data_IF_570059092776
#
_entry.id   IF_570059092776
#
_cell.length_a   1.000
_cell.length_b   1.000
_cell.length_c   1.000
_cell.angle_alpha   90.00
_cell.angle_beta   90.00
_cell.angle_gamma   90.00
#
_symmetry.space_group_name_H-M   'P 1'
#
loop_
_entity.id
_entity.type
_entity.pdbx_description
1 polymer ?
#
# COMPACT_ATOMS: atom_id res chain seq x y z
N UNK A 1 -17.33 11.11 68.02
CA UNK A 1 -17.87 10.11 66.79
C UNK A 1 -18.93 11.22 66.53
N UNK A 2 -18.76 12.29 65.94
CA UNK A 2 -19.79 12.93 64.86
C UNK A 2 -19.49 14.03 63.74
N UNK A 3 -18.34 14.29 63.55
CA UNK A 3 -17.58 15.05 62.44
C UNK A 3 -17.54 14.53 61.43
N UNK A 4 -17.96 13.55 60.78
CA UNK A 4 -18.22 12.55 59.40
C UNK A 4 -19.44 12.58 58.99
N UNK A 5 -21.19 12.53 59.77
CA UNK A 5 -22.10 12.50 59.34
C UNK A 5 -22.56 13.19 57.83
N UNK A 6 -22.18 14.79 58.15
CA UNK A 6 -22.02 16.13 57.17
C UNK A 6 -21.22 15.80 56.06
N UNK A 7 -20.24 14.87 55.86
CA UNK A 7 -19.25 14.48 54.99
C UNK A 7 -20.10 13.72 54.23
N UNK A 8 -20.35 12.04 55.01
CA UNK A 8 -20.89 10.87 54.62
C UNK A 8 -22.63 11.71 53.60
N UNK A 9 -23.17 12.49 54.32
CA UNK A 9 -24.35 12.96 53.71
C UNK A 9 -24.01 13.75 52.13
N UNK A 10 -23.00 14.46 52.37
CA UNK A 10 -22.60 15.22 51.01
C UNK A 10 -22.49 14.47 49.67
N UNK A 11 -21.54 13.03 50.59
CA UNK A 11 -21.09 12.10 49.06
C UNK A 11 -22.10 11.56 48.87
N UNK A 12 -22.93 11.11 49.44
CA UNK A 12 -24.34 10.41 49.39
C UNK A 12 -25.55 11.18 48.17
N UNK A 13 -25.31 12.36 48.41
CA UNK A 13 -25.91 13.49 47.27
C UNK A 13 -25.49 13.54 46.25
N UNK A 14 -23.86 13.02 46.05
CA UNK A 14 -22.99 13.22 45.10
C UNK A 14 -23.00 11.91 44.29
N UNK A 15 -23.07 10.92 45.21
CA UNK A 15 -22.97 10.12 44.44
C UNK A 15 -24.92 9.50 43.72
N UNK A 16 -26.18 10.26 44.66
CA UNK A 16 -27.27 9.93 44.05
C UNK A 16 -27.24 10.94 42.64
N UNK A 17 -26.82 12.06 42.57
CA UNK A 17 -26.65 13.49 41.66
C UNK A 17 -25.49 12.17 40.56
N UNK A 18 -24.73 11.41 40.97
CA UNK A 18 -23.75 11.07 39.79
C UNK A 18 -24.71 9.93 39.00
N UNK A 19 -25.63 8.85 39.69
CA UNK A 19 -26.05 7.78 39.31
C UNK A 19 -27.05 8.33 38.67
N UNK A 20 -27.76 9.53 38.89
CA UNK A 20 -29.00 10.33 38.53
C UNK A 20 -28.56 10.82 36.85
N UNK A 21 -27.11 11.42 36.95
CA UNK A 21 -27.03 11.86 35.61
C UNK A 21 -26.65 10.92 34.87
N UNK A 22 -25.83 9.84 35.42
CA UNK A 22 -25.44 8.48 34.61
C UNK A 22 -26.67 7.78 33.48
N UNK A 23 -28.01 7.54 34.56
CA UNK A 23 -28.59 6.96 34.04
C UNK A 23 -30.00 7.58 33.09
N UNK A 24 -29.85 8.89 33.57
CA UNK A 24 -30.63 10.14 32.29
C UNK A 24 -29.44 10.06 31.42
N UNK A 25 -28.10 9.52 31.06
CA UNK A 25 -27.41 9.92 29.70
C UNK A 25 -27.21 10.76 29.54
N UNK A 26 -27.05 11.88 30.68
CA UNK A 26 -26.30 13.33 30.57
C UNK A 26 -25.08 13.09 30.27
N UNK A 27 -24.36 11.99 30.39
CA UNK A 27 -23.06 11.55 29.83
C UNK A 27 -22.03 11.05 28.34
N UNK A 28 -23.68 10.54 28.17
CA UNK A 28 -23.58 10.17 26.73
C UNK A 28 -23.42 11.22 26.00
N UNK A 29 -22.51 11.70 25.24
CA UNK A 29 -22.44 12.29 24.14
C UNK A 29 -23.24 11.78 23.27
N UNK A 30 -24.14 12.73 22.63
CA UNK A 30 -25.01 11.95 21.45
C UNK A 30 -23.99 12.31 20.74
N UNK A 31 -24.77 10.67 20.30
CA UNK A 31 -23.45 10.31 18.99
C UNK A 31 -24.04 11.03 17.57
N UNK A 32 -22.70 12.14 17.48
CA UNK A 32 -22.59 12.65 16.77
C UNK A 32 -23.29 12.54 15.29
N UNK A 33 -24.30 12.83 14.41
CA UNK A 33 -24.58 12.39 13.61
C UNK A 33 -24.10 12.87 12.32
N UNK A 34 -23.35 11.27 12.22
CA UNK A 34 -21.63 11.07 11.27
C UNK A 34 -22.58 11.70 9.93
N UNK A 35 -21.86 12.73 9.70
CA UNK A 35 -22.20 13.38 8.46
C UNK A 35 -21.33 12.55 7.18
N UNK A 36 -21.63 12.36 6.70
CA UNK A 36 -20.55 11.83 5.23
C UNK A 36 -20.15 13.02 4.37
N UNK A 37 -19.05 13.32 4.50
CA UNK A 37 -18.82 14.34 3.99
C UNK A 37 -18.46 14.65 2.40
N UNK A 38 -18.43 13.81 1.55
CA UNK A 38 -19.01 13.87 0.40
C UNK A 38 -20.08 13.36 0.10
N UNK A 39 -21.05 12.34 0.61
CA UNK A 39 -21.96 12.28 0.24
C UNK A 39 -22.60 11.45 -0.71
N UNK A 40 -21.67 10.64 -1.36
CA UNK A 40 -21.26 9.48 -2.51
C UNK A 40 -20.98 8.19 -2.62
N UNK A 41 -21.35 7.23 -2.87
CA UNK A 41 -20.71 5.76 -3.31
C UNK A 41 -19.16 5.83 -3.44
N UNK A 42 -18.10 4.63 -3.41
CA UNK A 42 -17.25 4.67 -4.14
C UNK A 42 -17.77 4.39 -5.32
N UNK A 43 -18.66 3.32 -5.78
CA UNK A 43 -19.42 2.85 -7.19
C UNK A 43 -19.61 3.80 -7.78
N UNK A 44 -20.48 5.04 -7.73
CA UNK A 44 -20.46 6.09 -8.20
C UNK A 44 -19.17 7.04 -8.62
N UNK A 45 -18.07 6.81 -8.51
CA UNK A 45 -17.07 7.71 -8.79
C UNK A 45 -16.95 7.04 -10.45
N UNK A 46 -16.47 8.10 -11.44
CA UNK A 46 -15.98 8.00 -12.71
C UNK A 46 -14.64 8.38 -12.90
N UNK A 47 -14.34 9.71 -12.02
CA UNK A 47 -12.76 10.01 -12.17
C UNK A 47 -12.46 10.86 -11.23
N UNK A 48 -11.32 10.83 -10.97
CA UNK A 48 -10.66 11.65 -9.59
C UNK A 48 -9.42 12.42 -10.42
N UNK A 49 -9.12 13.27 -10.13
CA UNK A 49 -8.39 14.24 -10.64
C UNK A 49 -7.43 14.55 -9.42
N UNK A 50 -6.02 14.55 -9.05
CA UNK A 50 -5.38 14.96 -7.99
C UNK A 50 -4.42 15.96 -8.44
N UNK A 51 -4.82 16.83 -8.07
CA UNK A 51 -4.45 18.49 -7.79
C UNK A 51 -2.91 18.88 -6.39
N UNK A 52 -1.94 18.24 -7.31
CA UNK A 52 -1.25 18.50 -5.85
C UNK A 52 -0.28 20.07 -6.35
N UNK A 53 -0.70 20.98 -5.04
CA UNK A 53 0.29 22.47 -5.74
C UNK A 53 0.76 22.51 -4.47
N UNK A 54 1.85 21.49 -3.94
CA UNK A 54 2.82 21.92 -2.88
C UNK A 54 2.52 21.98 -1.25
N UNK A 55 3.26 22.15 -0.62
CA UNK A 55 4.93 21.93 -0.38
C UNK A 55 5.40 21.27 1.21
N UNK A 56 6.54 20.18 1.32
CA UNK A 56 6.42 19.60 2.47
C UNK A 56 7.93 19.04 2.44
N UNK A 57 7.92 18.08 0.95
CA UNK A 57 9.46 17.58 0.72
C UNK A 57 10.28 18.50 0.22
N UNK A 58 11.59 18.38 0.55
CA UNK A 58 12.50 19.47 0.17
C UNK A 58 12.93 19.40 -1.20
N UNK A 59 13.24 20.91 -1.70
CA UNK A 59 14.18 21.06 -3.04
C UNK A 59 15.27 19.60 -3.44
N UNK A 60 14.68 18.76 -3.88
CA UNK A 60 15.60 17.75 -4.31
C UNK A 60 14.68 16.64 -5.34
N UNK A 61 15.01 17.45 -6.47
CA UNK A 61 15.46 16.92 -7.95
C UNK A 61 14.36 15.76 -8.10
N UNK A 62 13.30 15.49 -8.84
CA UNK A 62 12.96 15.31 -10.20
C UNK A 62 11.18 15.73 -10.37
N UNK A 63 11.01 16.13 -11.38
CA UNK A 63 10.10 17.33 -11.53
C UNK A 63 9.04 16.02 -12.87
N UNK A 64 8.47 15.24 -11.75
CA UNK A 64 7.64 14.23 -12.31
C UNK A 64 5.81 14.93 -11.60
N UNK A 65 5.73 15.84 -12.96
CA UNK A 65 4.55 16.52 -12.42
C UNK A 65 3.38 15.62 -11.61
N UNK A 66 3.09 16.58 -10.19
CA UNK A 66 2.42 15.85 -9.29
C UNK A 66 1.19 15.39 -9.27
N UNK A 67 0.58 16.33 -10.05
CA UNK A 67 -0.70 15.77 -10.60
C UNK A 67 -0.85 13.96 -11.41
N UNK A 68 -2.61 13.89 -11.31
CA UNK A 68 -2.87 12.58 -12.37
C UNK A 68 -3.88 13.22 -12.01
N UNK A 69 -4.49 12.16 -13.29
CA UNK A 69 -6.30 11.92 -13.75
C UNK A 69 -5.87 10.17 -13.89
N UNK A 70 -7.20 10.06 -12.89
CA UNK A 70 -7.75 8.57 -13.18
C UNK A 70 -8.79 8.79 -13.66
N UNK A 71 -9.16 7.54 -14.40
CA UNK A 71 -10.83 7.60 -14.96
C UNK A 71 -11.44 5.29 -14.91
N UNK A 72 -12.07 5.42 -14.95
CA UNK A 72 -12.71 4.14 -14.70
C UNK A 72 -13.51 3.69 -16.05
N UNK A 73 -12.77 2.89 -16.66
CA UNK A 73 -12.63 2.40 -18.28
C UNK A 73 -13.01 1.02 -18.24
N UNK A 74 -14.39 0.91 -18.97
CA UNK A 74 -14.50 -0.42 -19.07
C UNK A 74 -14.41 -1.55 -17.77
N UNK A 75 -15.04 -1.08 -16.71
CA UNK A 75 -15.09 -1.69 -15.19
C UNK A 75 -13.38 -1.70 -14.66
N UNK A 76 -12.73 -1.03 -14.90
CA UNK A 76 -11.03 -0.76 -14.48
C UNK A 76 -10.77 0.26 -14.22
N UNK A 77 -9.98 0.76 -13.22
CA UNK A 77 -9.51 1.91 -12.94
C UNK A 77 -8.32 1.96 -13.94
N UNK A 78 -7.66 3.37 -14.52
CA UNK A 78 -6.47 3.54 -15.60
C UNK A 78 -6.46 4.94 -15.10
N UNK A 79 -4.65 4.98 -15.00
CA UNK A 79 -4.35 6.46 -15.18
C UNK A 79 -4.72 7.35 -16.29
N UNK A 80 -4.81 8.04 -17.01
CA UNK A 80 -4.64 8.75 -18.20
C UNK A 80 -3.65 10.03 -18.51
N UNK A 81 -3.44 10.86 -17.36
CA UNK A 81 -2.57 11.30 -17.20
C UNK A 81 -1.10 11.66 -15.65
N UNK A 82 -0.04 11.65 -16.13
CA UNK A 82 0.86 12.18 -17.55
C UNK A 82 0.68 11.15 -18.16
N UNK A 83 0.66 9.63 -17.56
CA UNK A 83 0.58 8.43 -18.42
C UNK A 83 -0.23 7.18 -17.86
N UNK A 84 -0.05 6.30 -19.02
CA UNK A 84 -1.09 5.28 -18.28
C UNK A 84 -0.34 4.51 -17.58
N UNK A 85 0.47 4.30 -16.38
CA UNK A 85 1.01 3.78 -15.85
C UNK A 85 0.07 2.54 -15.14
N UNK A 86 0.67 1.52 -14.67
CA UNK A 86 -0.11 0.97 -13.97
C UNK A 86 -0.47 0.98 -12.67
N UNK A 87 -1.59 0.64 -12.39
CA UNK A 87 -2.36 1.31 -10.64
C UNK A 87 -2.55 -0.19 -9.75
N UNK A 88 -2.14 0.03 -8.51
CA UNK A 88 -1.95 -0.86 -7.90
C UNK A 88 -4.17 -1.42 -7.42
N UNK A 89 -4.82 -1.75 -8.18
CA UNK A 89 -6.13 -2.52 -7.62
C UNK A 89 -6.38 -2.28 -6.24
N UNK A 90 -6.17 -2.80 -5.47
CA UNK A 90 -6.20 -2.61 -4.30
C UNK A 90 -5.88 -1.58 -3.05
N UNK A 91 -5.29 -0.67 -3.84
CA UNK A 91 -4.70 0.62 -3.33
C UNK A 91 -6.07 1.55 -4.14
N UNK A 92 -6.37 1.31 -4.96
CA UNK A 92 -7.53 1.98 -5.78
C UNK A 92 -8.87 2.35 -4.92
N UNK A 93 -9.29 0.72 -4.63
CA UNK A 93 -10.74 0.33 -4.35
C UNK A 93 -10.34 1.23 -2.87
N UNK A 94 -9.25 0.70 -1.82
CA UNK A 94 -9.10 1.31 -0.37
C UNK A 94 -9.66 2.74 -0.21
N UNK A 95 -8.78 3.54 -1.39
CA UNK A 95 -8.47 5.21 -1.43
C UNK A 95 -10.56 5.58 -2.18
N UNK A 96 -10.75 4.60 -2.73
CA UNK A 96 -12.49 4.95 -3.35
C UNK A 96 -13.42 4.85 -1.82
N UNK A 97 -13.08 4.02 -1.08
CA UNK A 97 -13.95 3.51 -0.03
C UNK A 97 -13.77 4.55 1.23
N UNK A 98 -12.22 4.95 1.29
CA UNK A 98 -11.95 6.07 2.10
C UNK A 98 -12.54 7.76 1.71
N UNK A 99 -12.59 7.65 0.31
CA UNK A 99 -13.56 9.09 -0.03
C UNK A 99 -15.00 8.39 -0.10
N UNK A 100 -15.38 7.49 -0.05
CA UNK A 100 -16.89 7.19 0.06
C UNK A 100 -17.20 7.53 2.05
N UNK A 101 -16.36 6.88 2.66
CA UNK A 101 -16.41 6.47 4.01
C UNK A 101 -16.18 7.82 4.74
N UNK A 102 -15.52 8.58 4.20
CA UNK A 102 -15.24 9.75 5.01
C UNK A 102 -16.11 10.36 5.65
N UNK A 103 -16.33 11.05 7.11
CA UNK A 103 -16.80 11.62 7.97
C UNK A 103 -16.67 13.14 8.02
N UNK A 104 -17.17 14.04 8.16
CA UNK A 104 -17.04 15.52 8.76
C UNK A 104 -17.52 15.22 10.73
N UNK A 105 -16.36 15.52 11.29
CA UNK A 105 -16.79 15.85 12.84
C UNK A 105 -17.48 17.32 13.50
N UNK A 106 -17.49 18.08 12.95
CA UNK A 106 -17.72 19.52 12.93
C UNK A 106 -17.59 20.40 11.88
N UNK A 107 -18.68 21.44 11.63
CA UNK A 107 -18.58 22.65 11.14
C UNK A 107 -17.59 23.32 11.89
N UNK A 108 -16.55 24.21 11.35
CA UNK A 108 -15.54 25.23 12.17
C UNK A 108 -15.89 26.53 11.33
N UNK A 109 -16.52 26.75 10.16
CA UNK A 109 -16.84 27.93 9.23
C UNK A 109 -17.94 27.60 8.35
N UNK A 110 -19.30 28.03 8.77
CA UNK A 110 -20.52 28.05 7.58
C UNK A 110 -20.33 28.76 6.67
N UNK A 111 -19.31 29.71 6.28
CA UNK A 111 -19.29 31.00 5.26
C UNK A 111 -18.06 31.48 5.55
N UNK A 112 -17.04 31.03 4.81
CA UNK A 112 -15.46 31.08 5.13
C UNK A 112 -15.58 32.44 4.06
N UNK A 113 -14.54 33.75 4.54
CA UNK A 113 -14.24 34.78 3.72
C UNK A 113 -13.09 34.41 3.33
N UNK A 114 -12.37 33.90 4.12
CA UNK A 114 -10.74 33.78 3.29
C UNK A 114 -10.31 32.08 3.99
N UNK A 115 -9.85 31.23 3.04
CA UNK A 115 -9.50 29.96 3.16
C UNK A 115 -7.93 29.88 3.64
N UNK A 116 -7.62 31.10 3.32
CA UNK A 116 -5.41 31.24 3.50
C UNK A 116 -5.45 30.63 4.71
N UNK A 117 -6.17 31.31 5.78
CA UNK A 117 -6.28 30.76 7.14
C UNK A 117 -5.84 29.54 7.56
N UNK A 118 -6.60 28.80 6.76
CA UNK A 118 -7.02 27.11 7.22
C UNK A 118 -6.60 26.29 6.27
N UNK A 119 -5.51 26.74 5.39
CA UNK A 119 -4.53 26.54 4.69
C UNK A 119 -5.19 25.69 2.99
N UNK A 120 -6.72 26.18 2.91
CA UNK A 120 -7.70 26.04 2.07
C UNK A 120 -7.88 26.65 0.74
N UNK A 121 -6.44 27.73 0.93
CA UNK A 121 -5.85 28.81 -0.31
C UNK A 121 -5.43 27.50 -1.94
N UNK A 122 -4.41 28.54 -2.34
CA UNK A 122 -4.42 28.49 -3.72
C UNK A 122 -3.25 26.81 -3.69
N UNK A 123 -2.88 26.82 -2.75
CA UNK A 123 -1.59 25.75 -2.32
C UNK A 123 -2.10 24.60 -1.57
N UNK A 124 -3.73 24.14 -1.70
CA UNK A 124 -4.58 23.05 -0.58
C UNK A 124 -4.28 21.98 -1.48
N UNK A 125 -4.23 20.99 -0.98
CA UNK A 125 -4.49 19.65 -1.87
C UNK A 125 -5.34 19.74 -2.45
N UNK A 126 -6.05 19.35 -3.50
CA UNK A 126 -7.16 18.86 -4.20
C UNK A 126 -7.29 17.78 -4.64
N UNK A 127 -9.25 17.50 -4.71
CA UNK A 127 -9.28 16.43 -5.38
C UNK A 127 -10.09 16.98 -6.26
N UNK A 128 -10.55 16.88 -7.38
CA UNK A 128 -11.88 16.62 -8.71
C UNK A 128 -12.20 15.91 -8.78
N UNK A 129 -13.66 15.36 -8.20
CA UNK A 129 -14.33 13.87 -8.20
C UNK A 129 -15.58 13.70 -9.41
N UNK A 130 -15.18 13.45 -10.31
CA UNK A 130 -16.97 13.01 -11.43
C UNK A 130 -17.34 12.17 -10.83
N UNK A 131 -19.03 12.15 -10.68
CA UNK A 131 -19.50 10.93 -10.79
C UNK A 131 -20.40 10.68 -11.98
N UNK A 132 -20.90 8.98 -11.49
CA UNK A 132 -21.74 8.56 -12.59
C UNK A 132 -23.11 9.75 -13.37
N UNK A 133 -23.81 10.49 -12.37
CA UNK A 133 -24.62 11.11 -12.06
C UNK A 133 -24.36 12.83 -12.74
N UNK A 134 -22.91 12.71 -12.85
CA UNK A 134 -22.27 14.26 -13.74
C UNK A 134 -22.19 15.01 -12.96
N UNK A 135 -22.24 14.56 -11.29
CA UNK A 135 -21.85 15.99 -10.82
C UNK A 135 -20.17 16.03 -10.63
N UNK A 136 -19.95 17.32 -10.40
CA UNK A 136 -18.43 17.82 -10.27
C UNK A 136 -18.41 17.90 -8.74
N UNK A 137 -17.45 17.25 -7.80
CA UNK A 137 -16.83 17.38 -6.66
C UNK A 137 -15.67 17.52 -6.38
N UNK A 138 -15.50 19.15 -6.08
CA UNK A 138 -14.32 19.18 -5.53
C UNK A 138 -13.61 19.25 -3.69
N UNK A 139 -13.16 18.10 -3.98
CA UNK A 139 -12.37 18.46 -1.86
C UNK A 139 -11.31 18.95 -2.11
N UNK A 140 -11.05 19.68 -0.83
CA UNK A 140 -9.93 20.86 -0.68
C UNK A 140 -9.67 20.14 0.53
N UNK A 141 -7.81 20.34 0.94
CA UNK A 141 -7.92 19.34 2.36
C UNK A 141 -6.36 20.74 2.35
N UNK A 142 -6.88 21.04 3.63
CA UNK A 142 -6.14 22.49 4.55
C UNK A 142 -4.72 21.74 5.95
N UNK A 143 -4.71 22.81 6.49
CA UNK A 143 -3.58 22.18 7.37
C UNK A 143 -4.60 21.83 8.83
N UNK A 144 -3.63 21.51 9.54
CA UNK A 144 -4.05 20.84 10.55
C UNK A 144 -4.67 21.95 12.14
N UNK A 145 -6.01 21.84 12.35
CA UNK A 145 -6.26 22.14 13.50
C UNK A 145 -5.18 22.10 15.15
N UNK A 146 -5.06 23.49 15.49
CA UNK A 146 -4.32 23.41 16.57
C UNK A 146 -4.36 22.79 17.67
N UNK A 147 -5.58 22.37 18.43
CA UNK A 147 -6.50 21.47 19.28
C UNK A 147 -7.01 20.24 19.12
N UNK A 148 -6.25 19.13 18.16
CA UNK A 148 -6.88 18.01 17.77
C UNK A 148 -6.89 17.77 16.58
N UNK A 149 -6.86 16.55 16.44
CA UNK A 149 -6.21 15.92 15.81
C UNK A 149 -6.68 15.35 14.10
N UNK A 150 -7.44 16.47 13.76
CA UNK A 150 -7.90 16.69 12.74
C UNK A 150 -7.16 18.18 11.38
N UNK A 151 -7.79 17.29 10.28
CA UNK A 151 -7.68 18.62 9.42
C UNK A 151 -9.05 19.54 8.59
N UNK A 152 -8.63 20.70 8.64
CA UNK A 152 -9.20 21.44 7.67
C UNK A 152 -9.57 20.89 6.19
N UNK A 153 -11.10 20.93 6.22
CA UNK A 153 -11.37 20.16 4.77
C UNK A 153 -12.43 21.09 4.41
N UNK A 154 -12.66 21.49 2.65
CA UNK A 154 -13.72 21.95 2.48
C UNK A 154 -14.50 20.97 0.90
N UNK A 155 -15.38 20.84 0.91
CA UNK A 155 -16.26 20.23 -0.03
C UNK A 155 -16.80 21.76 -0.98
N UNK A 156 -16.36 21.09 -2.34
CA UNK A 156 -17.20 22.32 -3.14
C UNK A 156 -16.31 23.47 -2.98
N UNK A 157 -17.53 24.62 -2.68
CA UNK A 157 -17.95 26.17 -2.06
C UNK A 157 -18.61 26.38 -0.99
N UNK A 158 -18.48 25.25 -0.38
CA UNK A 158 -19.45 24.80 0.88
C UNK A 158 -18.42 25.37 2.65
N UNK A 159 -18.97 24.78 3.46
CA UNK A 159 -18.52 25.38 4.94
C UNK A 159 -17.02 24.79 5.07
N UNK A 160 -16.40 25.56 5.91
CA UNK A 160 -15.08 24.33 6.40
C UNK A 160 -15.28 23.96 7.62
N UNK A 161 -14.81 22.19 7.06
CA UNK A 161 -15.29 21.04 8.49
C UNK A 161 -14.08 21.05 8.79
N UNK A 162 -14.31 20.16 10.06
CA UNK A 162 -13.36 18.86 10.46
C UNK A 162 -12.97 17.78 10.08
N UNK A 163 -12.12 17.27 9.85
CA UNK A 163 -12.04 15.79 9.49
C UNK A 163 -10.81 15.01 10.27
N UNK A 164 -11.17 13.82 10.68
CA UNK A 164 -10.04 13.47 11.31
C UNK A 164 -8.41 13.41 10.33
N UNK A 165 -7.47 13.57 11.46
CA UNK A 165 -6.22 13.53 10.54
C UNK A 165 -5.98 11.87 9.58
N UNK A 166 -6.54 10.62 10.23
CA UNK A 166 -6.41 9.24 9.99
C UNK A 166 -7.10 9.05 8.86
N UNK A 167 -8.34 9.91 8.41
CA UNK A 167 -9.60 9.49 7.19
C UNK A 167 -8.87 10.32 6.20
N UNK A 168 -7.85 11.29 6.98
CA UNK A 168 -7.06 12.41 5.64
C UNK A 168 -6.03 11.67 5.01
N UNK A 169 -5.65 11.03 5.86
CA UNK A 169 -4.01 10.13 5.05
C UNK A 169 -4.82 9.33 4.38
N UNK A 170 -5.53 8.55 4.44
CA UNK A 170 -6.56 7.38 3.52
C UNK A 170 -6.71 8.24 2.28
N UNK A 171 -6.92 9.25 1.98
CA UNK A 171 -7.35 10.12 1.48
C UNK A 171 -6.70 11.01 0.49
N UNK A 172 -5.68 11.66 1.05
CA UNK A 172 -4.49 12.48 0.90
C UNK A 172 -3.10 11.92 -0.32
N UNK A 173 -3.69 10.63 -1.11
CA UNK A 173 -2.97 10.07 -1.24
C UNK A 173 -1.78 10.73 -2.82
N UNK A 174 -1.06 10.67 -3.07
CA UNK A 174 0.38 11.13 -4.23
C UNK A 174 -0.48 10.11 -5.01
N UNK A 175 -0.14 10.51 -6.63
CA UNK A 175 -0.20 9.82 -7.42
C UNK A 175 1.13 8.51 -7.93
N UNK A 176 2.03 8.78 -6.90
CA UNK A 176 2.96 7.31 -7.03
C UNK A 176 2.33 6.68 -5.88
N UNK A 177 1.78 6.90 -4.55
CA UNK A 177 1.14 5.80 -4.08
C UNK A 177 -0.37 5.07 -4.73
N UNK A 178 -0.71 5.66 -5.99
CA UNK A 178 -1.68 4.80 -6.34
C UNK A 178 -0.82 3.85 -7.23
N UNK A 179 0.57 3.82 -7.48
CA UNK A 179 1.32 2.64 -8.89
C UNK A 179 1.40 1.43 -8.56
N UNK A 180 0.91 0.84 -9.30
CA UNK A 180 1.57 -0.89 -8.84
C UNK A 180 3.00 -0.43 -9.59
N UNK A 181 3.56 -0.57 -8.23
CA UNK A 181 5.54 -0.81 -7.67
C UNK A 181 5.85 -2.57 -7.87
N UNK A 182 5.16 -3.42 -8.17
CA UNK A 182 5.81 -4.21 -7.63
C UNK A 182 5.72 -5.17 -9.08
N UNK A 183 7.11 -5.38 -9.35
CA UNK A 183 6.73 -6.32 -10.88
C UNK A 183 6.80 -7.65 -10.85
N UNK A 184 6.58 -8.52 -9.48
CA UNK A 184 6.60 -9.83 -9.62
C UNK A 184 5.40 -10.14 -8.63
N UNK A 185 4.16 -10.63 -9.96
CA UNK A 185 2.94 -10.96 -9.00
C UNK A 185 2.64 -12.51 -9.21
N UNK A 186 2.89 -12.72 -7.61
CA UNK A 186 3.25 -13.96 -7.49
C UNK A 186 1.93 -14.29 -6.23
N UNK A 187 1.43 -15.18 -6.58
CA UNK A 187 0.16 -16.07 -5.22
C UNK A 187 1.09 -16.87 -4.32
N UNK A 188 1.84 -16.32 -3.34
CA UNK A 188 3.06 -17.49 -2.64
C UNK A 188 2.07 -18.90 -2.07
N UNK A 189 0.86 -18.82 -1.92
CA UNK A 189 -0.36 -19.64 -1.63
C UNK A 189 -0.07 -20.90 -3.13
N UNK A 190 0.21 -20.29 -4.27
CA UNK A 190 -0.64 -20.74 -5.63
C UNK A 190 1.11 -21.46 -6.12
N UNK A 191 1.82 -20.16 -5.97
CA UNK A 191 3.02 -20.91 -6.70
C UNK A 191 3.78 -22.33 -6.37
N UNK A 192 4.28 -22.98 -7.81
CA UNK A 192 4.11 -24.73 -7.83
C UNK A 192 5.85 -24.33 -8.21
N UNK A 193 5.96 -23.59 -9.29
CA UNK A 193 7.75 -23.43 -9.41
C UNK A 193 8.04 -22.46 -10.07
N UNK A 194 9.10 -21.97 -9.35
CA UNK A 194 10.33 -21.13 -10.12
C UNK A 194 11.33 -21.35 -10.35
N UNK A 195 11.61 -20.78 -11.82
CA UNK A 195 13.03 -21.14 -12.23
C UNK A 195 13.81 -19.65 -12.63
N UNK A 196 14.63 -20.14 -11.98
CA UNK A 196 15.64 -18.83 -12.06
C UNK A 196 16.93 -18.97 -13.28
N UNK A 197 17.15 -18.47 -14.16
CA UNK A 197 18.50 -18.38 -15.20
C UNK A 197 18.85 -17.28 -15.09
N UNK A 198 19.54 -17.08 -14.49
CA UNK A 198 20.68 -15.63 -14.12
C UNK A 198 21.98 -15.60 -14.59
N UNK A 199 22.83 -14.83 -14.94
CA UNK A 199 24.17 -15.06 -14.73
C UNK A 199 25.01 -15.76 -13.84
N UNK A 200 24.69 -15.07 -12.33
CA UNK A 200 25.50 -15.64 -11.72
C UNK A 200 25.33 -17.22 -11.20
N UNK A 201 23.85 -17.65 -11.05
CA UNK A 201 23.26 -18.82 -10.54
C UNK A 201 22.19 -19.15 -11.66
N UNK A 202 21.99 -20.45 -11.50
CA UNK A 202 20.70 -21.22 -12.03
C UNK A 202 20.09 -22.44 -11.42
N UNK A 203 18.60 -21.74 -10.54
CA UNK A 203 18.22 -22.82 -9.95
C UNK A 203 16.51 -23.15 -10.07
N UNK A 204 15.77 -24.44 -9.94
CA UNK A 204 15.01 -24.49 -10.02
C UNK A 204 14.58 -24.81 -8.68
N UNK A 205 12.98 -24.55 -8.06
CA UNK A 205 12.65 -24.48 -6.58
C UNK A 205 11.09 -24.69 -7.39
N UNK A 206 10.90 -25.99 -6.55
CA UNK A 206 9.25 -26.44 -7.15
C UNK A 206 9.00 -27.59 -6.15
N UNK A 207 7.59 -27.20 -5.61
CA UNK A 207 6.61 -27.64 -4.83
C UNK A 207 6.81 -29.15 -5.28
N UNK A 208 7.18 -30.30 -4.32
CA UNK A 208 7.37 -31.76 -3.81
C UNK A 208 5.65 -32.23 -4.06
N UNK A 209 4.95 -31.44 -3.19
CA UNK A 209 3.19 -31.81 -3.06
C UNK A 209 2.66 -31.63 -4.07
N UNK A 210 1.44 -32.89 -3.67
CA UNK A 210 0.23 -32.35 -4.48
C UNK A 210 -0.72 -30.83 -4.01
N UNK A 211 -1.51 -30.75 -4.99
CA UNK A 211 -2.19 -29.28 -5.10
C UNK A 211 -3.14 -29.18 -3.93
N UNK A 212 -2.96 -28.39 -3.19
CA UNK A 212 -3.84 -27.73 -1.79
C UNK A 212 -3.63 -28.49 -0.35
N UNK A 213 -2.19 -29.20 -0.55
CA UNK A 213 -1.31 -29.94 0.88
C UNK A 213 -1.57 -28.77 2.14
N UNK A 214 -1.89 -28.74 2.63
CA UNK A 214 -2.02 -28.16 4.20
C UNK A 214 0.09 -27.77 4.53
N UNK A 215 0.66 -28.82 4.25
CA UNK A 215 2.12 -28.45 4.34
C UNK A 215 2.85 -28.82 3.47
N UNK A 216 3.47 -27.81 2.63
CA UNK A 216 3.98 -27.70 1.49
C UNK A 216 5.38 -28.41 1.43
N UNK A 217 5.98 -29.77 0.55
CA UNK A 217 7.56 -29.83 0.32
C UNK A 217 8.26 -29.25 -0.51
N UNK A 218 9.46 -28.77 -0.58
CA UNK A 218 10.19 -28.04 -1.56
C UNK A 218 11.41 -28.98 -1.78
N UNK A 219 12.24 -28.63 -2.94
CA UNK A 219 12.87 -29.00 -4.23
C UNK A 219 13.74 -28.10 -3.87
N UNK A 220 14.29 -27.28 -4.21
CA UNK A 220 15.72 -26.69 -5.02
C UNK A 220 16.52 -27.64 -5.84
N UNK A 221 16.94 -27.78 -7.35
CA UNK A 221 18.02 -28.16 -8.20
C UNK A 221 17.33 -30.00 -7.77
N UNK A 222 16.02 -29.93 -7.16
CA UNK A 222 15.92 -31.68 -7.21
C UNK A 222 16.07 -32.22 -5.68
N UNK A 223 16.88 -31.68 -5.06
CA UNK A 223 17.28 -32.00 -3.67
C UNK A 223 16.36 -30.61 -2.25
N UNK A 224 15.59 -31.55 -1.64
CA UNK A 224 14.87 -31.53 -0.62
C UNK A 224 15.18 -29.73 0.27
N UNK A 225 14.48 -29.10 0.63
CA UNK A 225 14.88 -27.29 1.04
C UNK A 225 13.70 -27.60 1.95
N UNK A 226 13.72 -26.72 3.47
CA UNK A 226 13.15 -26.78 4.19
C UNK A 226 11.88 -25.47 3.92
N UNK A 227 10.79 -25.73 3.83
CA UNK A 227 9.48 -25.52 3.30
C UNK A 227 9.65 -23.32 3.79
N UNK A 228 10.30 -23.47 5.16
CA UNK A 228 10.44 -21.57 5.53
C UNK A 228 11.53 -21.24 4.66
N UNK A 229 12.90 -21.90 4.16
CA UNK A 229 13.39 -21.13 3.09
C UNK A 229 12.92 -20.92 1.78
N UNK A 230 12.08 -21.72 0.94
CA UNK A 230 11.16 -22.20 0.10
C UNK A 230 10.29 -20.61 0.05
N UNK A 231 9.10 -20.64 1.25
CA UNK A 231 8.51 -19.95 0.94
C UNK A 231 9.20 -18.25 1.69
N UNK A 232 10.51 -18.22 2.38
CA UNK A 232 11.26 -16.95 2.76
C UNK A 232 11.71 -15.96 1.00
N UNK A 233 12.09 -17.21 0.30
CA UNK A 233 12.50 -16.70 -1.45
C UNK A 233 12.00 -15.99 -2.01
N UNK A 234 10.21 -17.01 -2.08
CA UNK A 234 9.20 -17.01 -2.81
C UNK A 234 8.69 -15.01 -2.35
N UNK A 235 8.66 -15.02 -0.86
CA UNK A 235 8.36 -13.62 0.15
C UNK A 235 9.09 -12.85 -0.72
N UNK A 236 10.84 -12.88 -0.58
CA UNK A 236 11.42 -11.67 -0.66
C UNK A 236 11.35 -11.25 -2.29
N UNK A 237 11.10 -12.40 -3.04
CA UNK A 237 11.19 -11.69 -4.80
C UNK A 237 9.76 -10.98 -5.12
N UNK A 238 8.31 -11.41 -4.35
CA UNK A 238 7.07 -11.04 -4.56
C UNK A 238 7.09 -9.84 -3.95
N UNK A 239 7.59 -9.35 -2.53
CA UNK A 239 8.23 -8.26 -2.19
C UNK A 239 9.21 -7.29 -2.33
N UNK A 240 9.47 -7.29 -3.78
CA UNK A 240 10.76 -6.41 -4.64
C UNK A 240 9.76 -4.96 -5.20
N UNK A 241 9.91 -3.95 -4.45
CA UNK A 241 9.48 -2.75 -5.80
C UNK A 241 10.17 -2.08 -5.91
N UNK A 242 9.69 -1.34 -6.83
CA UNK A 242 10.53 -0.05 -7.74
C UNK A 242 10.19 1.26 -6.85
N UNK A 243 10.92 2.06 -6.77
CA UNK A 243 10.69 3.63 -5.38
C UNK A 243 11.08 4.09 -7.24
N UNK A 244 10.96 3.63 -8.14
CA UNK A 244 10.86 5.17 -9.45
C UNK A 244 9.24 5.04 -9.94
N UNK A 245 9.27 5.39 -10.94
CA UNK A 245 7.76 5.68 -12.08
C UNK A 245 8.95 4.23 -13.06
N UNK A 246 7.79 3.46 -13.34
CA UNK A 246 7.67 2.66 -14.31
C UNK A 246 8.09 2.96 -15.57
N UNK A 247 8.85 2.49 -16.51
CA UNK A 247 9.45 2.64 -17.91
C UNK A 247 8.72 1.87 -18.90
N UNK A 248 8.11 2.40 -20.14
CA UNK A 248 8.08 1.43 -21.10
C UNK A 248 9.06 0.75 -21.28
N UNK A 249 8.77 -1.15 -21.30
CA UNK A 249 9.80 -1.95 -21.87
C UNK A 249 10.40 -1.27 -23.38
N UNK A 250 9.48 -0.32 -24.66
CA UNK A 250 9.92 -0.30 -25.77
C UNK A 250 11.22 0.79 -25.83
N UNK A 251 10.99 1.57 -24.30
CA UNK A 251 12.39 2.76 -23.98
C UNK A 251 13.43 2.65 -23.91
N UNK A 252 13.59 1.00 -23.38
CA UNK A 252 15.49 0.70 -23.56
C UNK A 252 16.27 0.28 -24.33
N UNK A 253 16.57 1.18 -24.79
CA UNK A 253 17.50 0.82 -26.13
C UNK A 253 18.22 0.00 -25.74
N UNK A 254 19.12 -1.00 -26.12
CA UNK A 254 20.38 -1.38 -26.41
C UNK A 254 20.29 -1.90 -24.68
N UNK A 255 19.57 -2.72 -24.63
CA UNK A 255 19.54 -3.60 -23.43
C UNK A 255 20.16 -4.94 -23.28
N UNK A 256 20.71 -5.53 -22.32
CA UNK A 256 21.38 -6.90 -22.34
C UNK A 256 20.54 -7.77 -21.62
N UNK A 257 20.01 -8.57 -21.45
CA UNK A 257 19.70 -9.90 -20.89
C UNK A 257 20.27 -9.65 -19.24
N UNK A 258 19.88 -10.32 -18.34
CA UNK A 258 20.52 -10.10 -16.89
C UNK A 258 20.08 -11.84 -16.49
N UNK A 259 18.87 -11.89 -16.48
CA UNK A 259 18.03 -13.05 -15.74
C UNK A 259 16.79 -13.27 -16.35
N UNK A 260 16.22 -14.65 -16.29
CA UNK A 260 14.70 -14.93 -16.58
C UNK A 260 14.76 -15.56 -15.60
N UNK A 261 13.30 -15.37 -14.94
CA UNK A 261 12.47 -16.08 -13.93
C UNK A 261 10.99 -16.57 -14.52
N UNK A 262 11.18 -17.68 -14.81
CA UNK A 262 9.82 -18.40 -15.14
C UNK A 262 8.66 -18.81 -13.66
N UNK A 263 7.80 -18.47 -13.50
CA UNK A 263 6.87 -18.62 -12.48
C UNK A 263 5.36 -19.24 -12.79
N UNK A 264 5.89 -20.57 -12.56
CA UNK A 264 4.48 -21.74 -12.62
C UNK A 264 3.61 -21.55 -11.41
N UNK A 265 2.21 -20.86 -11.43
CA UNK A 265 1.27 -20.68 -10.26
C UNK A 265 -0.38 -21.38 -11.00
N UNK A 266 -0.66 -21.13 -9.61
CA UNK A 266 -2.05 -22.03 -10.40
C UNK A 266 -3.25 -20.24 -10.06
N UNK A 267 -3.93 -20.27 -11.40
CA UNK A 267 -4.81 -18.91 -11.17
C UNK A 267 -6.22 -19.40 -11.37
N UNK A 268 -7.35 -19.59 -10.74
CA UNK A 268 -8.35 -20.28 -10.88
C UNK A 268 -8.37 -21.72 -11.58
N UNK A 269 -7.68 -22.32 -10.25
CA UNK A 269 -7.74 -23.86 -10.71
C UNK A 269 -6.67 -24.49 -11.82
N UNK A 270 -6.17 -23.54 -12.97
CA UNK A 270 -5.41 -23.80 -14.24
C UNK A 270 -3.87 -23.42 -13.72
N UNK A 271 -3.03 -24.03 -13.97
CA UNK A 271 -1.33 -23.94 -14.27
C UNK A 271 -0.91 -22.66 -15.05
N UNK A 272 -0.82 -21.69 -15.31
CA UNK A 272 -0.61 -20.19 -15.79
C UNK A 272 0.94 -20.41 -15.39
N UNK A 273 2.26 -19.84 -16.62
CA UNK A 273 3.71 -19.92 -16.45
C UNK A 273 3.77 -18.22 -17.17
N UNK A 274 4.19 -17.83 -15.76
CA UNK A 274 4.40 -16.37 -16.11
C UNK A 274 6.18 -16.03 -16.05
N UNK A 275 6.50 -15.47 -17.24
CA UNK A 275 8.31 -15.06 -17.88
C UNK A 275 8.30 -14.01 -17.17
N UNK A 276 9.29 -13.37 -15.99
CA UNK A 276 9.78 -11.75 -16.45
C UNK A 276 10.91 -12.11 -17.00
N UNK A 277 11.69 -11.35 -17.02
CA UNK A 277 13.10 -10.46 -17.71
C UNK A 277 13.81 -9.29 -17.29
N UNK A 278 14.54 -9.97 -16.64
CA UNK A 278 15.60 -9.05 -16.17
C UNK A 278 16.76 -8.55 -17.20
N UNK A 279 16.35 -7.26 -17.30
CA UNK A 279 17.50 -6.37 -18.12
C UNK A 279 18.41 -5.42 -17.75
N UNK A 280 19.46 -5.11 -18.28
CA UNK A 280 20.26 -3.81 -17.79
C UNK A 280 20.87 -3.15 -19.24
N UNK A 281 21.05 -1.48 -18.94
CA UNK A 281 21.23 -0.64 -19.90
C UNK A 281 22.63 -0.26 -19.43
N UNK A 282 23.58 -0.07 -20.34
CA UNK A 282 24.96 0.34 -20.40
C UNK A 282 25.50 1.55 -19.39
N UNK A 283 24.42 2.63 -19.69
CA UNK A 283 24.31 3.82 -18.98
C UNK A 283 23.67 3.56 -17.35
N UNK A 284 23.26 2.38 -17.02
CA UNK A 284 22.66 2.27 -15.67
C UNK A 284 22.98 1.10 -15.16
N UNK A 285 24.23 0.45 -15.13
CA UNK A 285 24.56 -0.59 -15.23
C UNK A 285 24.56 -1.27 -13.09
N UNK A 286 24.03 -0.48 -12.64
CA UNK A 286 23.49 -0.70 -11.62
C UNK A 286 22.32 -0.98 -10.88
N UNK A 287 21.52 -0.93 -12.17
CA UNK A 287 19.40 -0.79 -12.27
C UNK A 287 19.42 -2.38 -12.97
N UNK A 288 18.67 -2.95 -12.56
CA UNK A 288 18.43 -4.04 -13.60
C UNK A 288 16.06 -3.87 -13.37
N UNK A 289 16.12 -3.67 -15.17
CA UNK A 289 15.04 -3.43 -15.15
C UNK A 289 14.16 -4.73 -15.48
N UNK A 290 13.05 -5.17 -14.57
CA UNK A 290 12.32 -6.11 -14.94
C UNK A 290 10.98 -6.09 -15.60
N UNK A 291 11.06 -6.88 -16.67
CA UNK A 291 9.97 -6.46 -17.56
C UNK A 291 8.57 -7.63 -17.00
N UNK A 292 7.68 -7.13 -16.96
CA UNK A 292 6.73 -8.07 -17.01
C UNK A 292 6.44 -8.78 -18.13
N UNK A 293 5.47 -10.07 -17.51
CA UNK A 293 4.86 -11.27 -18.97
C UNK A 293 4.10 -10.45 -19.76
N UNK A 294 3.75 -9.29 -19.81
CA UNK A 294 2.62 -8.65 -20.61
C UNK A 294 3.86 -8.16 -21.55
N UNK A 295 5.28 -7.79 -21.58
CA UNK A 295 5.95 -7.35 -22.16
C UNK A 295 6.06 -5.55 -22.30
N UNK A 296 4.88 -4.86 -21.26
CA UNK A 296 4.53 -3.32 -21.36
C UNK A 296 5.54 -2.47 -20.50
N UNK A 297 5.33 -3.04 -19.41
CA UNK A 297 6.25 -2.27 -18.46
C UNK A 297 7.76 -2.49 -18.07
N UNK A 298 8.50 -1.76 -16.98
CA UNK A 298 9.94 -2.26 -16.90
C UNK A 298 10.32 -1.26 -15.11
N UNK A 299 10.03 -2.11 -14.61
CA UNK A 299 10.10 -1.75 -13.18
C UNK A 299 11.66 -1.60 -13.27
N UNK A 300 12.11 -0.67 -12.27
CA UNK A 300 13.81 -0.35 -12.18
C UNK A 300 13.94 -0.84 -10.68
N UNK A 301 14.53 -2.09 -10.21
CA UNK A 301 15.62 -2.39 -9.09
C UNK A 301 16.84 -2.10 -8.90
N UNK A 302 17.15 -2.19 -7.76
CA UNK A 302 18.91 -2.11 -7.57
C UNK A 302 19.32 -3.61 -7.76
N UNK A 303 20.73 -3.40 -8.33
CA UNK A 303 21.28 -4.95 -8.82
C UNK A 303 21.18 -5.31 -7.55
N UNK A 304 21.72 -4.78 -6.18
CA UNK A 304 21.97 -5.66 -5.42
C UNK A 304 20.94 -6.41 -4.40
N UNK A 305 19.49 -5.67 -4.86
CA UNK A 305 18.34 -6.29 -4.29
C UNK A 305 18.08 -8.03 -5.09
N UNK A 306 18.44 -8.28 -6.26
CA UNK A 306 18.18 -9.58 -6.62
C UNK A 306 19.11 -10.42 -6.07
N UNK A 307 20.69 -10.26 -5.06
CA UNK A 307 21.38 -10.86 -4.83
C UNK A 307 21.10 -12.12 -3.68
N UNK A 308 19.59 -12.14 -2.90
CA UNK A 308 18.84 -12.69 -1.89
C UNK A 308 18.10 -14.17 -3.22
N UNK A 309 18.05 -13.71 -4.50
CA UNK A 309 17.67 -14.81 -5.35
C UNK A 309 18.84 -15.13 -5.82
N UNK A 310 19.96 -14.83 -6.55
CA UNK A 310 21.15 -15.33 -7.10
C UNK A 310 21.52 -16.46 -6.09
N UNK A 311 21.45 -16.10 -4.62
CA UNK A 311 22.81 -16.49 -3.45
C UNK A 311 22.06 -17.47 -3.00
N UNK A 312 20.38 -17.86 -3.00
CA UNK A 312 19.80 -18.97 -2.77
C UNK A 312 20.42 -20.28 -2.57
N UNK A 313 20.83 -20.61 -3.59
CA UNK A 313 21.49 -21.74 -3.26
C UNK A 313 22.59 -22.43 -2.49
N UNK A 314 23.19 -21.46 -2.68
CA UNK A 314 24.29 -21.42 -1.12
C UNK A 314 23.75 -20.86 0.01
N UNK A 315 22.78 -20.38 0.22
CA UNK A 315 22.37 -20.00 1.99
C UNK A 315 21.96 -21.76 2.49
N UNK A 316 21.35 -22.24 1.41
CA UNK A 316 20.55 -23.67 1.85
C UNK A 316 21.47 -24.52 2.09
N UNK A 317 23.06 -24.96 1.04
CA UNK A 317 23.87 -25.87 1.59
C UNK A 317 25.05 -25.54 2.33
N UNK A 318 24.84 -24.43 3.11
CA UNK A 318 25.50 -23.37 4.00
C UNK A 318 24.60 -24.20 5.65
N UNK A 319 23.61 -24.42 4.98
CA UNK A 319 22.87 -24.28 6.17
C UNK A 319 22.75 -26.33 6.69
N UNK A 320 22.77 -27.10 5.82
CA UNK A 320 23.15 -28.21 5.58
C UNK A 320 24.24 -28.81 6.35
N UNK A 321 25.61 -27.97 5.75
CA UNK A 321 26.87 -28.35 6.47
C UNK A 321 26.89 -27.61 8.03
N UNK A 322 26.18 -26.84 8.54
CA UNK A 322 26.07 -26.08 9.53
C UNK A 322 25.57 -27.49 10.29
N UNK A 323 24.37 -27.45 10.21
CA UNK A 323 23.47 -28.94 10.73
C UNK A 323 24.26 -29.97 11.15
N UNK A 324 24.81 -30.60 9.72
CA UNK A 324 25.67 -32.06 10.03
C UNK A 324 27.14 -31.77 10.71
N UNK A 325 28.06 -30.52 10.95
CA UNK A 325 28.74 -29.85 11.82
C UNK A 325 28.53 -30.13 13.78
N UNK A 326 27.48 -30.57 13.61
CA UNK A 326 27.03 -30.70 15.46
C UNK A 326 26.43 -31.62 15.98
N UNK A 327 27.08 -32.83 15.55
CA UNK A 327 26.68 -33.76 16.29
C UNK A 327 27.79 -34.77 16.29
N UNK A 328 29.10 -34.68 16.23
CA UNK A 328 30.01 -35.18 16.73
C UNK A 328 31.15 -34.47 17.74
N UNK A 329 30.00 -34.06 19.29
CA UNK A 329 31.24 -33.80 20.07
C UNK A 329 29.99 -34.44 21.45
N UNK A 330 29.66 -35.51 21.84
CA UNK A 330 29.63 -36.20 22.78
C UNK A 330 30.09 -37.67 22.86
N UNK A 331 31.02 -37.78 22.82
CA UNK A 331 32.19 -38.81 23.17
C UNK A 331 33.39 -38.83 23.47
N UNK A 332 33.70 -39.47 24.99
CA UNK A 332 34.96 -39.40 25.80
C UNK A 332 35.13 -38.65 26.74
N UNK A 333 35.01 -38.88 27.80
CA UNK A 333 35.83 -38.87 29.29
C UNK A 333 35.34 -40.09 30.13
N UNK A 334 36.68 -40.67 30.21
CA UNK A 334 36.41 -41.79 31.25
C UNK A 334 36.39 -41.86 33.04
#
# INVERSE_FOLDING_TARGET
>A
MKKWIPTILVVLVLIVGWIYAANQNYFREEEAVKVQLLGIQSDDIQSITIDDLSTGKTEAEDSSSSSAQLELKDGVWSMVEPKAYPLNGYTISSWLDALSGAEQELVVEETPTDLEKYGLGSTASRLDIKTKDSRDITLKIGGQLPADDARYVQVNSGPVVAVKSESISNIELTRHDLLDTTPFNLDDTNVASLDWEGEAATWVLKSASEDGAADRTWTLNGETVESTEAVSLIGKIKNLSTADDVRKASELKNAVPRFTLSVEQKVNGENVTDVYRGLTVASEPGIIYVITPDGQWAYSLQADVLQDAEKFPDTVKAADDAGTGSEDSTSSTE
#
